data_IF_036752803079
#
_entry.id   IF_036752803079
#
_cell.length_a   1.000
_cell.length_b   1.000
_cell.length_c   1.000
_cell.angle_alpha   90.00
_cell.angle_beta   90.00
_cell.angle_gamma   90.00
#
_symmetry.space_group_name_H-M   'P 1'
#
loop_
_entity.id
_entity.type
_entity.pdbx_description
1 polymer ?
#
# COMPACT_ATOMS: atom_id res chain seq x y z
N UNK A 1 16.61 -7.98 -12.86
CA UNK A 1 15.20 -7.02 -12.04
C UNK A 1 14.55 -6.37 -12.75
N UNK A 2 13.59 -6.19 -12.90
CA UNK A 2 13.23 -5.47 -13.94
C UNK A 2 13.25 -4.27 -13.85
N UNK A 3 12.81 -3.44 -14.70
CA UNK A 3 12.84 -1.68 -15.00
C UNK A 3 12.15 -1.05 -13.94
N UNK A 4 12.93 -0.27 -13.32
CA UNK A 4 12.54 1.01 -12.69
C UNK A 4 11.41 1.50 -13.03
N UNK A 5 10.12 1.58 -12.29
CA UNK A 5 9.03 2.50 -13.35
C UNK A 5 8.94 4.18 -11.85
N UNK A 6 8.37 4.48 -12.92
CA UNK A 6 8.36 5.93 -12.39
C UNK A 6 7.32 5.88 -11.23
N UNK A 7 7.18 6.67 -9.98
CA UNK A 7 6.06 6.55 -8.73
C UNK A 7 5.97 8.14 -9.16
N UNK A 8 4.81 8.30 -9.82
CA UNK A 8 4.68 9.85 -10.26
C UNK A 8 3.50 10.11 -9.05
N UNK A 9 3.94 10.72 -8.09
CA UNK A 9 3.18 11.22 -6.69
C UNK A 9 3.62 12.19 -6.27
N UNK A 10 2.48 13.25 -5.60
CA UNK A 10 3.01 14.69 -5.23
C UNK A 10 3.95 14.74 -4.21
N UNK A 11 5.22 15.30 -4.40
CA UNK A 11 6.18 15.18 -3.11
C UNK A 11 5.73 15.75 -1.63
N UNK A 12 4.41 15.17 -1.03
CA UNK A 12 3.79 15.84 0.11
C UNK A 12 3.53 14.82 0.94
N UNK A 13 3.74 14.84 2.69
CA UNK A 13 3.93 14.02 3.22
C UNK A 13 2.22 12.96 3.45
N UNK A 14 1.03 14.19 2.98
CA UNK A 14 -0.26 13.36 3.05
C UNK A 14 -0.05 12.38 1.61
N UNK A 15 0.35 12.76 0.32
CA UNK A 15 0.72 11.93 -0.81
C UNK A 15 1.66 10.40 0.01
N UNK A 16 2.73 10.82 0.74
CA UNK A 16 3.02 9.60 0.99
C UNK A 16 2.39 8.60 2.37
N UNK A 17 1.16 9.27 2.80
CA UNK A 17 0.89 8.19 3.61
C UNK A 17 -0.49 7.66 3.18
N UNK A 18 -1.09 8.40 1.91
CA UNK A 18 -1.91 7.80 0.76
C UNK A 18 -1.29 6.04 0.35
N UNK A 19 -0.11 6.54 -0.30
CA UNK A 19 0.85 5.73 -0.67
C UNK A 19 1.28 4.91 0.30
N UNK A 20 1.51 4.82 1.20
CA UNK A 20 2.13 4.20 2.23
C UNK A 20 0.46 2.97 2.48
N UNK A 21 -0.57 3.70 2.86
CA UNK A 21 -1.84 2.81 3.11
C UNK A 21 -1.79 1.72 2.00
N UNK A 22 -2.23 2.18 1.19
CA UNK A 22 -1.69 1.27 -0.25
C UNK A 22 -1.30 0.08 -0.22
N UNK A 23 -0.02 0.28 -0.09
CA UNK A 23 0.87 -0.89 -0.04
C UNK A 23 0.84 -1.63 1.24
N UNK A 24 0.45 -1.20 2.59
CA UNK A 24 0.44 -1.70 3.46
C UNK A 24 -1.14 -2.48 3.70
N UNK A 25 -1.97 -1.56 3.37
CA UNK A 25 -3.31 -2.28 3.21
C UNK A 25 -3.71 -3.54 2.39
N UNK A 26 -2.72 -3.53 1.20
CA UNK A 26 -1.95 -4.53 0.23
C UNK A 26 -2.04 -5.99 0.71
N UNK A 27 -1.44 -6.20 2.21
CA UNK A 27 -1.23 -7.43 2.85
C UNK A 27 -1.88 -8.13 3.05
N UNK A 28 -3.25 -7.58 3.46
CA UNK A 28 -4.84 -7.93 4.39
C UNK A 28 -5.78 -8.98 2.57
N UNK A 29 -5.20 -8.42 1.65
CA UNK A 29 -5.40 -9.12 0.70
C UNK A 29 -4.25 -10.24 0.00
N UNK A 30 -3.06 -9.76 -0.12
CA UNK A 30 -2.03 -10.70 0.18
C UNK A 30 -2.13 -12.46 0.99
N UNK A 31 -2.42 -12.12 1.91
CA UNK A 31 -3.20 -13.18 2.77
C UNK A 31 -4.09 -14.25 2.38
N UNK A 32 -5.13 -13.45 1.41
CA UNK A 32 -5.87 -14.03 0.78
C UNK A 32 -5.86 -14.97 -0.41
N UNK A 33 -4.82 -13.89 -1.12
CA UNK A 33 -3.85 -14.41 -2.26
C UNK A 33 -3.07 -15.61 -2.22
N UNK A 34 -2.47 -15.93 -0.99
CA UNK A 34 -1.36 -16.51 -0.84
C UNK A 34 -2.33 -18.14 -0.58
N UNK A 35 -2.98 -18.62 -0.37
CA UNK A 35 -4.14 -19.60 -0.15
C UNK A 35 -4.71 -20.33 -1.17
N UNK A 36 -4.61 -19.30 -1.93
CA UNK A 36 -4.47 -19.86 -3.63
C UNK A 36 -2.96 -20.28 -4.32
N UNK A 37 -2.14 -19.94 -3.61
CA UNK A 37 -0.85 -20.81 -4.47
C UNK A 37 -0.88 -22.03 -4.17
N UNK A 38 -0.22 -22.94 -5.04
CA UNK A 38 -0.08 -24.72 -4.70
C UNK A 38 0.88 -24.64 -3.72
N UNK A 39 0.84 -26.10 -3.29
CA UNK A 39 1.83 -26.47 -2.22
C UNK A 39 3.21 -26.57 -3.13
N UNK A 40 4.58 -26.23 -2.55
CA UNK A 40 5.68 -26.39 -3.14
C UNK A 40 5.70 -25.45 -4.11
N UNK A 41 4.72 -23.80 -4.02
CA UNK A 41 4.85 -23.22 -4.51
C UNK A 41 5.67 -21.54 -4.05
N UNK A 42 6.48 -20.82 -4.09
CA UNK A 42 6.74 -19.76 -2.96
C UNK A 42 5.57 -18.63 -3.56
N UNK A 43 5.33 -18.59 -2.05
CA UNK A 43 4.26 -17.90 -1.35
C UNK A 43 4.50 -16.25 -0.50
N UNK A 44 5.98 -16.73 0.18
CA UNK A 44 6.11 -15.79 1.42
C UNK A 44 6.12 -14.74 1.37
N UNK A 45 6.00 -13.97 -0.10
CA UNK A 45 5.29 -12.21 -0.27
C UNK A 45 3.83 -12.14 -0.25
N UNK A 46 3.33 -13.23 -0.41
CA UNK A 46 1.99 -13.16 -0.35
C UNK A 46 1.27 -12.64 1.11
N UNK A 47 1.80 -14.26 1.62
CA UNK A 47 1.39 -14.35 3.23
C UNK A 47 2.36 -13.29 4.24
N UNK A 48 3.06 -12.68 3.92
CA UNK A 48 3.88 -11.67 4.60
C UNK A 48 2.32 -10.73 5.08
N UNK A 49 1.97 -11.07 6.54
CA UNK A 49 0.59 -10.61 6.75
C UNK A 49 1.43 -9.51 7.73
N UNK A 50 0.60 -8.23 8.75
CA UNK A 50 0.68 -7.42 9.80
C UNK A 50 0.68 -8.52 10.85
N UNK A 51 1.43 -8.62 11.69
CA UNK A 51 1.65 -9.04 13.08
C UNK A 51 0.16 -8.41 13.90
N UNK A 52 -0.24 -8.84 15.00
CA UNK A 52 -0.85 -8.54 15.60
C UNK A 52 -1.07 -7.03 16.17
N UNK A 53 -2.49 -6.15 15.67
CA UNK A 53 -2.44 -4.73 15.49
C UNK A 53 -1.35 -3.84 14.84
N UNK A 54 -0.49 -4.01 14.32
CA UNK A 54 0.23 -3.27 13.04
C UNK A 54 -0.48 -2.68 11.98
N UNK A 55 -1.73 -2.93 11.66
CA UNK A 55 -2.38 -2.84 10.32
C UNK A 55 -3.50 -1.36 11.32
N UNK A 56 -3.86 -1.91 12.97
CA UNK A 56 -4.41 -0.65 13.30
C UNK A 56 -3.45 0.50 13.83
N UNK A 57 -2.40 0.34 14.29
CA UNK A 57 -1.27 1.12 14.61
C UNK A 57 -0.84 2.05 13.26
N UNK A 58 -1.04 1.71 12.04
CA UNK A 58 -0.98 2.25 10.97
C UNK A 58 -1.96 3.25 10.52
N UNK A 59 -3.24 2.80 10.99
CA UNK A 59 -4.54 3.55 10.38
C UNK A 59 -4.35 4.76 11.51
N UNK A 60 -3.88 4.51 13.34
CA UNK A 60 -4.26 5.64 14.60
C UNK A 60 -3.33 6.46 13.95
N UNK A 61 -2.07 5.87 13.20
CA UNK A 61 -0.84 7.01 13.09
C UNK A 61 -1.27 7.99 12.02
N UNK A 62 -2.24 7.67 11.02
CA UNK A 62 -2.79 8.52 9.57
C UNK A 62 -3.47 9.26 10.43
N UNK A 63 -5.20 8.97 11.14
CA UNK A 63 -5.63 9.46 11.96
C UNK A 63 -5.15 10.78 13.36
N UNK A 64 -3.77 10.20 13.38
CA UNK A 64 -3.12 11.57 14.51
C UNK A 64 -2.57 12.24 13.44
N UNK A 65 -2.55 12.52 12.25
CA UNK A 65 -2.36 13.57 11.58
C UNK A 65 -3.51 14.98 11.45
N UNK A 66 -2.67 16.02 11.39
CA UNK A 66 -3.55 17.23 11.43
C UNK A 66 -3.93 17.50 9.73
N UNK A 67 -5.16 16.57 9.75
CA UNK A 67 -5.97 16.68 8.05
C UNK A 67 -6.88 17.85 8.19
N UNK A 68 -6.48 18.74 7.56
CA UNK A 68 -7.42 19.65 6.39
C UNK A 68 -7.86 18.97 5.09
N UNK A 69 -9.02 19.63 4.40
CA UNK A 69 -9.29 19.28 3.69
C UNK A 69 -8.23 19.06 2.01
N UNK A 70 -7.77 19.81 2.35
CA UNK A 70 -6.52 19.52 1.27
C UNK A 70 -5.53 18.86 1.50
N UNK A 71 -4.59 18.57 2.41
CA UNK A 71 -4.41 17.44 3.19
C UNK A 71 -5.00 15.95 2.65
N UNK A 72 -6.30 15.86 3.18
CA UNK A 72 -7.23 14.45 2.51
C UNK A 72 -6.92 13.99 1.04
N UNK A 73 -7.28 15.63 0.88
CA UNK A 73 -7.29 14.99 -0.94
C UNK A 73 -5.85 14.59 -1.53
N UNK A 74 -4.61 15.12 -1.01
CA UNK A 74 -3.24 15.23 -1.14
C UNK A 74 -2.86 13.55 -0.86
N UNK A 75 -3.34 12.63 0.63
CA UNK A 75 -3.26 11.33 0.63
C UNK A 75 -4.01 10.55 -0.43
N UNK A 76 -5.63 11.11 -1.05
CA UNK A 76 -5.91 10.50 -2.02
C UNK A 76 -5.49 10.36 -3.04
N UNK A 77 -4.55 11.52 -3.40
CA UNK A 77 -4.12 11.78 -4.85
C UNK A 77 -2.62 10.80 -4.67
N UNK A 78 -2.24 10.42 -3.36
CA UNK A 78 -0.89 9.65 -3.41
C UNK A 78 -1.39 8.04 -3.08
N UNK A 79 -2.72 7.91 -2.53
CA UNK A 79 -3.51 5.98 -2.91
C UNK A 79 -3.53 5.89 -4.04
N UNK A 80 -4.15 7.20 -5.12
CA UNK A 80 -4.40 6.45 -6.34
C UNK A 80 -3.11 6.13 -6.93
N UNK A 81 -1.89 7.49 -7.21
CA UNK A 81 -1.17 6.89 -7.68
C UNK A 81 -0.11 5.63 -7.67
N UNK A 82 -0.20 5.39 -6.20
CA UNK A 82 0.23 3.57 -5.91
C UNK A 82 -0.62 2.75 -6.81
N UNK A 83 -2.01 2.91 -6.68
CA UNK A 83 -2.81 1.81 -7.41
C UNK A 83 -2.30 1.87 -8.79
N UNK A 84 -2.38 2.89 -9.30
CA UNK A 84 -1.95 3.24 -10.63
C UNK A 84 -0.39 3.04 -11.14
N UNK A 85 0.37 2.75 -10.39
CA UNK A 85 1.42 2.12 -10.56
C UNK A 85 1.34 0.69 -10.76
N UNK A 86 0.60 0.28 -9.38
CA UNK A 86 0.61 -1.35 -9.64
C UNK A 86 -0.40 -1.64 -10.98
N UNK A 87 -1.12 -1.28 -11.71
CA UNK A 87 -2.10 -1.80 -12.32
C UNK A 87 -1.33 -1.42 -14.08
N UNK A 88 -0.54 -0.61 -14.15
CA UNK A 88 0.30 -0.36 -15.03
C UNK A 88 1.83 -1.24 -15.36
N UNK A 89 2.28 -2.12 -13.58
CA UNK A 89 3.11 -2.95 -13.78
C UNK A 89 3.13 -4.03 -14.51
N UNK A 90 4.33 -4.05 -15.69
CA UNK A 90 4.30 -5.25 -16.23
C UNK A 90 4.12 -6.79 -15.48
N UNK A 91 3.36 -7.70 -15.88
CA UNK A 91 3.44 -9.16 -15.97
C UNK A 91 4.56 -9.96 -15.64
#
# INVERSE_FOLDING_TARGET
MPVPMTFDVPASAAAGWGAMYVVEGSRLGGIMLSRSVPDGMPSAYLGAKHLSGEWRALLAAIDGETADEAWVEQAIVGAKAAFELYRRAPA
#
